data_IF_477061271849
#
_entry.id   IF_477061271849
#
_cell.length_a   1.000
_cell.length_b   1.000
_cell.length_c   1.000
_cell.angle_alpha   90.00
_cell.angle_beta   90.00
_cell.angle_gamma   90.00
#
_symmetry.space_group_name_H-M   'P 1'
#
loop_
_entity.id
_entity.type
_entity.pdbx_description
1 polymer ?
#
# COMPACT_ATOMS: atom_id res chain seq x y z
N UNK A 1 10.87 -16.74 11.38
CA UNK A 1 9.47 -16.22 11.31
C UNK A 1 9.48 -14.88 11.74
N UNK A 2 9.80 -13.88 11.80
CA UNK A 2 9.76 -12.83 12.00
C UNK A 2 8.98 -12.25 13.11
N UNK A 3 7.28 -12.49 12.45
CA UNK A 3 6.21 -12.03 13.67
C UNK A 3 6.21 -12.80 14.59
N UNK A 4 6.72 -14.08 14.66
CA UNK A 4 6.52 -14.96 15.67
C UNK A 4 7.83 -14.59 17.15
N UNK A 5 8.74 -13.77 16.76
CA UNK A 5 9.54 -13.35 17.68
C UNK A 5 9.31 -11.85 18.41
N UNK A 6 8.61 -10.73 17.13
CA UNK A 6 8.60 -9.59 17.24
C UNK A 6 7.87 -9.31 17.35
N UNK A 7 6.66 -9.29 16.83
CA UNK A 7 5.05 -8.88 16.86
C UNK A 7 4.44 -8.12 15.39
N UNK A 8 3.81 -7.44 15.31
CA UNK A 8 3.30 -6.88 13.85
C UNK A 8 3.51 -5.79 13.36
N UNK A 9 3.66 -4.77 14.70
CA UNK A 9 3.89 -3.37 14.32
C UNK A 9 5.41 -3.15 14.17
N UNK A 10 5.56 -1.59 13.45
CA UNK A 10 6.78 -1.09 13.04
C UNK A 10 7.53 -0.42 14.20
N UNK A 11 7.40 -0.53 15.27
CA UNK A 11 8.03 0.61 15.96
C UNK A 11 9.33 -0.48 16.63
N UNK A 12 9.64 -1.65 16.26
CA UNK A 12 10.73 -2.79 16.61
C UNK A 12 11.46 -2.90 16.14
N UNK A 13 13.10 -2.59 16.35
CA UNK A 13 14.00 -2.75 15.44
C UNK A 13 14.11 -3.97 14.52
N UNK A 14 14.48 -3.79 12.95
CA UNK A 14 14.12 -4.86 12.46
C UNK A 14 13.21 -5.47 11.73
N UNK A 15 12.13 -5.02 12.35
CA UNK A 15 10.64 -5.69 12.27
C UNK A 15 9.39 -5.12 12.10
N UNK A 16 8.26 -5.71 11.48
CA UNK A 16 6.91 -4.65 11.21
C UNK A 16 6.68 -4.59 10.31
N UNK A 17 7.37 -5.00 9.12
CA UNK A 17 6.94 -5.27 7.73
C UNK A 17 5.92 -5.75 7.65
N UNK A 18 5.16 -6.87 8.10
CA UNK A 18 4.12 -7.52 8.13
C UNK A 18 2.64 -6.45 8.34
N UNK A 19 2.75 -5.16 9.53
CA UNK A 19 1.83 -4.07 9.59
C UNK A 19 1.71 -3.55 8.06
N UNK A 20 3.12 -3.29 7.54
CA UNK A 20 2.58 -2.52 6.27
C UNK A 20 2.09 -3.32 5.30
N UNK A 21 2.66 -4.62 4.54
CA UNK A 21 2.34 -5.52 3.84
C UNK A 21 0.55 -5.83 3.97
N UNK A 22 0.32 -5.79 5.48
CA UNK A 22 -1.22 -6.41 5.37
C UNK A 22 -1.96 -4.78 4.78
N UNK A 23 -1.89 -3.51 5.35
CA UNK A 23 -2.25 -2.27 5.05
C UNK A 23 -2.93 -2.48 3.28
N UNK A 24 -1.06 -2.88 2.16
CA UNK A 24 -1.01 -2.91 1.10
C UNK A 24 -1.85 -3.52 0.62
N UNK A 25 -1.87 -5.29 0.94
CA UNK A 25 -2.89 -5.92 0.99
C UNK A 25 -4.32 -5.45 0.63
N UNK A 26 -4.84 -4.90 2.08
CA UNK A 26 -6.24 -3.89 2.05
C UNK A 26 -6.33 -3.39 1.06
N UNK A 27 -5.49 -2.84 0.90
CA UNK A 27 -5.64 -1.34 0.01
C UNK A 27 -5.73 -1.87 -1.63
N UNK A 28 -4.88 -2.83 -2.02
CA UNK A 28 -5.00 -3.97 -3.52
C UNK A 28 -6.33 -4.47 -3.58
N UNK A 29 -6.94 -4.96 -2.77
CA UNK A 29 -8.01 -6.09 -2.22
C UNK A 29 -9.34 -5.03 -2.67
N UNK A 30 -9.33 -3.44 -2.15
CA UNK A 30 -9.99 -2.48 -2.15
C UNK A 30 -9.93 -1.85 -3.37
N UNK A 31 -9.03 -1.79 -4.17
CA UNK A 31 -8.65 -1.32 -5.69
C UNK A 31 -8.81 -2.57 -6.44
N UNK A 32 -9.24 -3.47 -6.27
CA UNK A 32 -9.36 -4.78 -7.08
C UNK A 32 -11.11 -4.86 -6.94
N UNK A 33 -11.63 -4.79 -6.37
CA UNK A 33 -13.14 -4.47 -5.82
C UNK A 33 -13.89 -3.74 -6.37
N UNK A 34 -12.89 -2.38 -6.11
CA UNK A 34 -13.45 -1.54 -7.13
C UNK A 34 -14.16 -0.13 -6.59
N UNK A 35 -14.73 0.93 -7.11
CA UNK A 35 -15.68 1.59 -6.26
C UNK A 35 -16.70 1.61 -5.81
N UNK A 36 -17.30 1.18 -4.35
CA UNK A 36 -18.77 1.43 -3.60
C UNK A 36 -19.37 2.53 -4.00
N UNK A 37 -20.72 2.34 -3.87
CA UNK A 37 -21.46 3.53 -3.65
C UNK A 37 -21.24 4.70 -3.13
N UNK A 38 -20.33 4.92 -1.91
CA UNK A 38 -20.31 5.74 -1.28
C UNK A 38 -18.79 6.38 -2.45
N UNK A 39 -17.52 5.72 -2.81
CA UNK A 39 -16.83 6.16 -3.37
C UNK A 39 -17.20 7.75 -4.46
N UNK A 40 -16.39 8.88 -4.60
CA UNK A 40 -16.21 9.87 -5.49
C UNK A 40 -16.91 9.32 -7.02
N UNK A 41 -15.89 8.02 -7.45
CA UNK A 41 -16.28 8.05 -8.20
C UNK A 41 -17.62 7.47 -8.83
N UNK A 42 -18.17 7.26 -8.23
CA UNK A 42 -19.84 6.91 -8.02
C UNK A 42 -20.51 7.88 -7.96
N UNK A 43 -20.25 9.08 -7.23
CA UNK A 43 -20.80 10.29 -7.26
C UNK A 43 -20.88 11.45 -8.86
N UNK A 44 -19.40 10.90 -9.33
CA UNK A 44 -19.33 11.17 -11.01
C UNK A 44 -19.07 10.34 -11.66
N UNK A 45 -19.90 9.30 -12.00
CA UNK A 45 -20.16 8.35 -12.74
C UNK A 45 -19.06 7.72 -13.27
N UNK A 46 -17.74 7.44 -12.89
CA UNK A 46 -16.86 6.86 -13.29
C UNK A 46 -16.42 5.39 -12.83
N UNK A 47 -16.75 4.42 -14.37
CA UNK A 47 -16.71 3.04 -13.86
C UNK A 47 -15.69 2.34 -14.29
N UNK A 48 -14.91 1.68 -13.23
CA UNK A 48 -13.95 1.05 -13.42
C UNK A 48 -14.37 -0.75 -13.87
N UNK A 49 -13.56 -1.48 -14.74
CA UNK A 49 -14.30 -2.99 -15.30
C UNK A 49 -13.20 -3.85 -14.93
N UNK A 50 -13.51 -4.85 -14.77
CA UNK A 50 -12.64 -5.97 -14.45
C UNK A 50 -11.16 -5.59 -13.80
N UNK A 51 -9.74 -5.43 -14.69
CA UNK A 51 -8.71 -5.48 -13.52
C UNK A 51 -8.52 -3.80 -13.40
N UNK A 52 -8.71 -3.14 -14.57
CA UNK A 52 -8.63 -1.80 -14.48
C UNK A 52 -8.05 -1.32 -13.00
N UNK A 53 -8.75 -1.11 -11.66
CA UNK A 53 -8.81 -1.21 -10.35
C UNK A 53 -7.77 -2.10 -10.28
N UNK A 54 -7.27 -2.84 -10.05
CA UNK A 54 -6.59 -3.42 -9.42
C UNK A 54 -4.90 -3.47 -9.67
N UNK A 55 -4.91 -2.94 -11.31
CA UNK A 55 -3.48 -2.28 -12.12
C UNK A 55 -3.19 -0.99 -11.83
N UNK A 56 -4.41 0.33 -11.83
CA UNK A 56 -4.03 1.27 -11.33
C UNK A 56 -4.05 1.57 -9.89
N UNK A 57 -4.79 0.58 -9.03
CA UNK A 57 -4.05 0.74 -7.61
C UNK A 57 -2.84 0.08 -7.27
N UNK A 58 -2.28 -0.92 -7.99
CA UNK A 58 -0.89 -1.31 -7.84
C UNK A 58 0.16 -0.94 -8.61
N UNK A 59 -0.03 -0.05 -9.84
CA UNK A 59 0.82 0.76 -10.09
C UNK A 59 1.17 2.12 -9.27
N UNK A 60 -0.20 2.62 -8.94
CA UNK A 60 0.39 3.90 -7.97
C UNK A 60 0.64 3.76 -6.61
N UNK A 61 0.38 2.43 -5.88
CA UNK A 61 0.81 2.52 -4.80
C UNK A 61 2.60 1.87 -4.70
N UNK A 62 2.38 1.34 -5.99
CA UNK A 62 4.43 1.04 -6.21
C UNK A 62 4.90 2.20 -6.24
N UNK A 63 4.19 2.81 -6.99
CA UNK A 63 5.03 3.93 -7.91
C UNK A 63 4.71 5.75 -6.45
N UNK A 64 3.91 5.53 -5.84
CA UNK A 64 3.83 5.91 -4.65
C UNK A 64 5.18 5.76 -3.44
N UNK A 65 5.20 4.06 -3.47
CA UNK A 65 6.22 3.88 -2.39
C UNK A 65 7.96 3.97 -2.65
N UNK A 66 7.63 3.70 -4.66
CA UNK A 66 9.09 4.36 -5.16
C UNK A 66 9.43 6.04 -4.89
N UNK A 67 8.74 6.65 -5.19
CA UNK A 67 8.24 8.00 -4.88
C UNK A 67 9.12 8.74 -3.61
N UNK A 68 7.84 7.89 -2.62
CA UNK A 68 8.07 8.36 -0.93
C UNK A 68 9.76 7.60 -0.82
N UNK A 69 10.50 6.84 -1.33
CA UNK A 69 11.69 6.16 -0.94
C UNK A 69 12.59 7.55 -1.61
N UNK A 70 12.21 7.74 -2.81
CA UNK A 70 13.01 8.20 -3.60
C UNK A 70 13.45 10.19 -3.14
N UNK A 71 12.34 10.52 -2.38
CA UNK A 71 12.11 12.18 -2.10
C UNK A 71 12.72 11.84 -0.70
N UNK A 72 12.30 10.89 0.22
CA UNK A 72 12.43 11.21 1.89
C UNK A 72 13.45 10.27 2.29
N UNK A 73 13.97 8.97 1.93
CA UNK A 73 15.04 8.62 2.07
C UNK A 73 16.16 9.32 2.60
N UNK A 74 16.29 9.51 3.61
CA UNK A 74 17.94 10.03 3.72
C UNK A 74 18.81 8.82 5.00
N UNK A 75 19.68 7.95 4.19
CA UNK A 75 20.09 6.84 4.75
C UNK A 75 21.81 7.67 5.88
N UNK A 76 21.75 7.54 6.71
CA UNK A 76 22.88 7.91 7.40
C UNK A 76 23.92 7.08 7.21
N UNK A 77 25.00 7.45 6.53
CA UNK A 77 26.42 6.89 6.18
C UNK A 77 26.96 6.51 7.37
N UNK A 78 27.15 5.37 8.21
CA UNK A 78 27.44 4.95 9.26
C UNK A 78 29.02 4.80 9.05
N UNK A 79 30.42 5.46 9.41
CA UNK A 79 31.64 5.78 9.39
C UNK A 79 32.01 4.23 9.34
#
# INVERSE_FOLDING_TARGET
>A
VAHWKVGFFIFKPDQGWEYCASIAVVALVVATTGPGRWSLDHALGIHFSGWSGALLGGLLGIGGALAQLALSYRPKVSP
#
